data_IF_660159474428
#
_entry.id   IF_660159474428
#
_cell.length_a   1.000
_cell.length_b   1.000
_cell.length_c   1.000
_cell.angle_alpha   90.00
_cell.angle_beta   90.00
_cell.angle_gamma   90.00
#
_symmetry.space_group_name_H-M   'P 1'
#
loop_
_entity.id
_entity.type
_entity.pdbx_description
1 polymer ?
#
# COMPACT_ATOMS: atom_id res chain seq x y z
N UNK A 1 -9.15 -7.06 -17.31
CA UNK A 1 -9.35 -6.88 -15.55
C UNK A 1 -10.07 -6.27 -15.17
N UNK A 2 -11.02 -6.52 -13.82
CA UNK A 2 -11.82 -6.34 -12.97
C UNK A 2 -10.38 -5.98 -11.84
N UNK A 3 -10.81 -4.89 -10.98
CA UNK A 3 -10.18 -5.24 -9.81
C UNK A 3 -10.62 -4.24 -8.79
N UNK A 4 -10.72 -4.57 -7.61
CA UNK A 4 -10.65 -4.22 -6.35
C UNK A 4 -9.81 -3.58 -5.54
N UNK A 5 -9.94 -2.49 -5.83
CA UNK A 5 -9.45 -1.20 -4.65
C UNK A 5 -9.54 -0.97 -3.30
N UNK A 6 -8.86 -1.28 -2.51
CA UNK A 6 -9.05 -0.62 -1.21
C UNK A 6 -8.31 -0.33 -0.39
N UNK A 7 -8.28 0.91 0.17
CA UNK A 7 -8.18 1.87 0.99
C UNK A 7 -8.40 1.90 2.51
N UNK A 8 -7.63 1.34 3.18
CA UNK A 8 -8.13 0.40 4.56
C UNK A 8 -7.85 1.47 5.66
N UNK A 9 -8.97 1.34 6.22
CA UNK A 9 -8.85 2.35 7.97
C UNK A 9 -9.84 1.74 8.22
N UNK A 10 -9.98 1.68 10.13
CA UNK A 10 -10.42 1.21 10.94
C UNK A 10 -12.00 1.80 10.50
N UNK A 11 -11.96 3.19 10.77
CA UNK A 11 -13.49 3.23 10.79
C UNK A 11 -14.20 3.58 9.62
N UNK A 12 -13.29 3.73 8.30
CA UNK A 12 -13.43 4.06 7.57
C UNK A 12 -12.38 3.68 6.28
N UNK A 13 -13.07 1.84 5.67
CA UNK A 13 -12.34 1.47 4.59
C UNK A 13 -12.88 1.87 3.36
N UNK A 14 -12.41 2.41 2.36
CA UNK A 14 -12.89 2.59 0.69
C UNK A 14 -12.46 1.41 -0.25
N UNK A 15 -13.62 1.23 -0.59
CA UNK A 15 -13.63 0.04 -1.62
C UNK A 15 -14.20 0.76 -3.11
N UNK A 16 -13.51 0.19 -4.05
CA UNK A 16 -13.87 1.04 -5.45
C UNK A 16 -13.35 -0.45 -6.51
N UNK A 17 -14.20 -0.58 -7.28
CA UNK A 17 -13.99 -1.74 -8.30
C UNK A 17 -14.23 -1.18 -9.89
N UNK A 18 -12.95 -1.09 -10.44
CA UNK A 18 -12.66 -0.20 -11.75
C UNK A 18 -12.62 -1.90 -12.82
N UNK A 19 -12.94 -1.56 -14.10
CA UNK A 19 -12.95 -2.27 -15.12
C UNK A 19 -12.31 -1.74 -16.17
N UNK A 20 -10.84 -3.09 -16.76
CA UNK A 20 -10.48 -2.12 -18.10
C UNK A 20 -9.19 -2.73 -18.70
N UNK A 21 -8.55 -2.13 -19.34
CA UNK A 21 -7.21 -2.98 -19.86
C UNK A 21 -6.16 -1.37 -20.12
N UNK A 22 -4.84 -1.43 -19.85
CA UNK A 22 -3.92 -0.46 -20.01
C UNK A 22 -3.95 -0.37 -21.28
N UNK A 23 -4.16 0.89 -21.54
CA UNK A 23 -4.00 2.07 -22.64
C UNK A 23 -5.82 2.24 -23.53
N UNK A 24 -6.62 1.27 -22.54
CA UNK A 24 -8.35 1.88 -23.17
C UNK A 24 -9.32 2.42 -22.07
N UNK A 25 -10.48 2.97 -22.59
CA UNK A 25 -10.99 3.50 -21.37
C UNK A 25 -11.08 2.64 -20.66
N UNK A 26 -11.64 2.93 -18.97
CA UNK A 26 -11.79 2.49 -17.63
C UNK A 26 -13.13 3.05 -17.56
N UNK A 27 -13.54 1.96 -16.65
CA UNK A 27 -15.22 1.96 -16.60
C UNK A 27 -15.24 1.72 -14.83
N UNK A 28 -15.68 2.81 -14.48
CA UNK A 28 -16.17 2.02 -12.60
C UNK A 28 -17.23 0.89 -12.69
N UNK A 29 -17.09 -0.07 -11.91
CA UNK A 29 -18.18 -0.73 -11.97
C UNK A 29 -19.18 -0.48 -10.28
N UNK A 30 -18.36 -0.27 -9.56
CA UNK A 30 -18.87 0.60 -8.12
C UNK A 30 -17.85 0.81 -7.04
N UNK A 31 -18.50 2.25 -5.94
CA UNK A 31 -17.48 2.15 -5.39
C UNK A 31 -18.29 2.40 -3.80
N UNK A 32 -17.69 2.66 -2.88
CA UNK A 32 -18.43 2.91 -1.98
C UNK A 32 -16.93 2.91 -0.28
N UNK A 33 -17.97 3.30 1.06
CA UNK A 33 -17.09 3.07 1.93
C UNK A 33 -17.20 2.04 3.17
N UNK A 34 -16.88 0.97 3.41
CA UNK A 34 -17.11 0.07 4.93
C UNK A 34 -17.13 0.82 6.20
N UNK A 35 -18.01 0.97 6.82
CA UNK A 35 -18.19 2.08 7.68
C UNK A 35 -17.75 1.09 9.40
N UNK A 36 -17.29 1.57 10.22
CA UNK A 36 -17.83 1.13 11.85
C UNK A 36 -17.18 1.79 12.75
N UNK A 37 -18.15 1.58 13.80
CA UNK A 37 -18.29 2.54 15.11
C UNK A 37 -17.15 2.69 15.60
N UNK A 38 -16.55 4.08 15.78
CA UNK A 38 -15.20 4.17 16.24
C UNK A 38 -14.56 4.32 17.83
N UNK A 39 -16.16 4.05 18.20
CA UNK A 39 -16.22 3.36 19.81
C UNK A 39 -15.89 2.04 20.32
N UNK A 40 -16.08 1.05 18.89
CA UNK A 40 -16.43 -0.12 19.15
C UNK A 40 -14.89 -0.69 19.21
N UNK A 41 -15.13 -2.11 19.29
CA UNK A 41 -13.79 -2.96 20.41
C UNK A 41 -12.79 -3.08 18.59
N UNK A 42 -11.72 -2.73 18.68
CA UNK A 42 -11.09 -3.24 17.22
C UNK A 42 -10.98 -4.18 16.97
N UNK A 43 -11.81 -5.65 17.56
CA UNK A 43 -11.61 -6.91 17.40
C UNK A 43 -12.82 -6.81 16.37
N UNK A 44 -14.55 -6.29 17.14
CA UNK A 44 -15.30 -5.63 16.40
C UNK A 44 -15.83 -5.30 15.53
N UNK A 45 -14.59 -4.04 14.98
CA UNK A 45 -14.40 -3.35 13.87
C UNK A 45 -13.68 -4.20 12.70
N UNK A 46 -12.73 -4.95 13.22
CA UNK A 46 -12.13 -5.80 12.56
C UNK A 46 -12.79 -6.74 11.13
N UNK A 47 -14.45 -7.70 12.18
CA UNK A 47 -15.27 -8.42 11.73
C UNK A 47 -15.86 -7.74 10.95
N UNK A 48 -16.52 -6.47 11.38
CA UNK A 48 -16.72 -5.55 10.10
C UNK A 48 -16.62 -5.11 8.91
N UNK A 49 -15.24 -5.11 9.22
CA UNK A 49 -14.65 -4.64 7.54
C UNK A 49 -14.44 -5.85 7.12
N UNK A 50 -14.08 -7.31 7.76
CA UNK A 50 -14.11 -8.34 7.19
C UNK A 50 -15.32 -8.71 6.10
N UNK A 51 -16.57 -8.55 6.76
CA UNK A 51 -17.59 -8.72 6.56
C UNK A 51 -18.32 -7.87 5.23
N UNK A 52 -17.87 -6.21 5.21
CA UNK A 52 -17.77 -5.52 4.20
C UNK A 52 -16.59 -5.97 3.02
N UNK A 53 -15.78 -6.32 2.85
CA UNK A 53 -14.75 -6.66 2.04
C UNK A 53 -15.32 -7.76 1.53
N UNK A 54 -15.73 -8.77 2.28
CA UNK A 54 -16.64 -10.07 1.60
C UNK A 54 -17.27 -9.46 0.68
N UNK A 55 -18.25 -8.53 1.27
CA UNK A 55 -19.61 -8.48 0.26
C UNK A 55 -19.27 -7.82 -1.17
N UNK A 56 -18.41 -7.31 -1.12
CA UNK A 56 -17.67 -6.18 -1.76
C UNK A 56 -17.03 -7.81 -3.38
N UNK A 57 -15.91 -8.60 -2.28
CA UNK A 57 -15.73 -9.55 -3.71
C UNK A 57 -16.90 -10.51 -3.78
N UNK A 58 -17.68 -10.81 -3.42
CA UNK A 58 -18.87 -11.59 -3.98
C UNK A 58 -19.64 -10.97 -4.83
N UNK A 59 -20.32 -9.82 -4.42
CA UNK A 59 -21.24 -8.82 -5.93
C UNK A 59 -19.92 -8.24 -7.01
N UNK A 60 -19.23 -8.23 -6.57
CA UNK A 60 -18.29 -7.77 -8.09
C UNK A 60 -17.23 -8.77 -8.91
N UNK A 61 -16.75 -9.65 -8.02
CA UNK A 61 -16.38 -10.98 -8.51
C UNK A 61 -14.85 -10.18 -9.37
N UNK A 62 -14.45 -9.67 -8.36
CA UNK A 62 -12.97 -9.37 -9.07
C UNK A 62 -11.73 -10.10 -9.45
N UNK A 63 -10.90 -9.51 -10.63
CA UNK A 63 -9.68 -10.67 -10.72
C UNK A 63 -8.40 -10.39 -9.59
N UNK A 64 -8.74 -9.27 -9.06
CA UNK A 64 -7.42 -8.55 -8.55
C UNK A 64 -7.76 -7.90 -7.40
N UNK A 65 -7.19 -7.75 -6.31
CA UNK A 65 -7.11 -6.70 -4.73
C UNK A 65 -5.94 -5.99 -5.02
N UNK A 66 -5.93 -4.61 -5.14
CA UNK A 66 -5.33 -3.55 -5.00
C UNK A 66 -5.44 -3.33 -3.44
N UNK A 67 -4.23 -3.28 -3.02
CA UNK A 67 -4.67 -2.62 -1.46
C UNK A 67 -3.24 -1.38 -1.63
N UNK A 68 -3.49 -0.02 -0.87
CA UNK A 68 -2.70 0.79 -0.29
C UNK A 68 -1.61 0.38 0.71
N UNK A 69 -0.45 0.18 0.50
CA UNK A 69 0.64 -0.32 1.37
C UNK A 69 0.55 0.97 2.59
N UNK A 70 1.05 0.36 3.47
CA UNK A 70 1.01 1.35 4.82
C UNK A 70 2.25 1.79 5.13
N UNK A 71 2.58 2.85 5.21
CA UNK A 71 3.69 3.56 5.40
C UNK A 71 3.12 4.10 7.01
N UNK A 72 4.62 4.31 7.64
CA UNK A 72 4.95 5.31 9.02
C UNK A 72 6.37 6.11 8.83
N UNK A 73 6.42 7.18 9.03
CA UNK A 73 7.33 7.91 9.71
C UNK A 73 7.30 8.37 11.22
N UNK A 74 5.99 8.96 11.27
CA UNK A 74 5.81 9.43 13.03
C UNK A 74 4.58 9.68 13.29
N UNK A 75 3.74 8.60 12.87
CA UNK A 75 2.51 8.07 13.82
C UNK A 75 2.23 6.18 13.62
N UNK A 76 3.14 5.88 14.74
CA UNK A 76 2.69 4.44 15.09
C UNK A 76 1.19 3.99 15.67
N UNK A 77 0.34 4.89 15.82
CA UNK A 77 -0.97 4.72 17.02
C UNK A 77 -1.78 4.74 15.62
N UNK A 78 -2.33 5.47 15.01
CA UNK A 78 -2.87 5.48 13.79
C UNK A 78 -2.71 4.07 12.74
N UNK A 79 -1.55 4.18 12.11
CA UNK A 79 -0.55 3.15 11.55
C UNK A 79 -1.37 1.80 11.67
N UNK A 80 -1.06 1.39 13.00
CA UNK A 80 -1.47 -0.13 13.36
C UNK A 80 -2.74 0.12 13.56
N UNK A 81 -4.23 0.56 13.43
CA UNK A 81 -5.06 0.58 12.88
C UNK A 81 -5.67 0.17 11.30
N UNK A 82 -5.20 1.14 10.40
CA UNK A 82 -4.89 0.72 8.68
C UNK A 82 -4.25 -0.31 8.60
N UNK A 83 -2.82 -0.82 9.20
CA UNK A 83 -2.53 -1.93 8.78
C UNK A 83 -3.26 -3.14 9.34
N UNK A 84 -3.91 -3.29 10.42
CA UNK A 84 -4.66 -4.51 10.27
C UNK A 84 -5.84 -4.57 9.44
N UNK A 85 -6.57 -3.40 9.46
CA UNK A 85 -7.40 -3.19 7.94
C UNK A 85 -6.87 -3.72 7.29
N UNK A 86 -5.46 -3.12 6.74
CA UNK A 86 -4.75 -3.92 5.20
C UNK A 86 -4.66 -5.38 5.39
N UNK A 87 -4.87 -5.82 6.49
CA UNK A 87 -4.29 -7.36 6.62
C UNK A 87 -5.76 -8.20 6.61
N UNK A 88 -7.10 -7.33 7.10
CA UNK A 88 -8.24 -8.30 6.53
C UNK A 88 -8.54 -8.42 5.20
N UNK A 89 -8.13 -6.90 4.68
CA UNK A 89 -8.32 -6.98 2.70
C UNK A 89 -7.61 -7.97 2.45
N UNK A 90 -6.20 -7.94 2.80
CA UNK A 90 -5.22 -9.26 2.39
C UNK A 90 -5.81 -10.65 2.71
N UNK A 91 -6.43 -11.00 3.41
CA UNK A 91 -6.51 -12.60 4.20
C UNK A 91 -8.30 -12.41 3.36
N UNK A 92 -9.36 -11.66 2.74
CA UNK A 92 -10.07 -11.65 2.18
C UNK A 92 -10.07 -12.38 0.53
N UNK A 93 -9.22 -11.72 0.01
CA UNK A 93 -8.45 -11.64 -1.18
C UNK A 93 -8.04 -13.27 -1.00
N UNK A 94 -6.97 -13.79 0.03
CA UNK A 94 -5.93 -14.99 -0.51
C UNK A 94 -6.87 -16.19 0.04
N UNK A 95 -7.78 -15.75 0.57
CA UNK A 95 -9.12 -16.97 1.25
C UNK A 95 -10.02 -17.34 -0.27
N UNK A 96 -9.81 -16.34 -1.61
CA UNK A 96 -10.36 -16.51 -2.47
C UNK A 96 -9.89 -16.63 -3.58
N UNK A 97 -8.78 -17.05 -3.36
CA UNK A 97 -7.63 -17.40 -4.07
C UNK A 97 -6.98 -16.27 -5.05
N UNK A 98 -7.70 -15.08 -4.70
CA UNK A 98 -7.51 -13.72 -5.20
C UNK A 98 -5.86 -13.08 -5.10
N UNK A 99 -5.20 -12.74 -5.89
CA UNK A 99 -3.99 -12.09 -6.19
C UNK A 99 -4.12 -10.71 -5.54
N UNK A 100 -3.34 -10.53 -5.03
CA UNK A 100 -3.29 -9.38 -3.85
C UNK A 100 -2.04 -8.72 -4.34
N UNK A 101 -2.46 -6.97 -5.06
CA UNK A 101 -1.31 -6.12 -4.90
C UNK A 101 -0.98 -4.98 -4.33
N UNK A 102 0.04 -4.55 -3.48
CA UNK A 102 0.71 -3.15 -2.45
C UNK A 102 1.41 -2.24 -3.58
N UNK A 103 0.36 -0.79 -3.16
CA UNK A 103 0.26 -0.02 -4.05
C UNK A 103 0.95 1.06 -2.99
N UNK A 104 2.53 2.53 -3.09
CA UNK A 104 2.39 3.42 -2.47
C UNK A 104 1.69 4.31 -2.58
N UNK A 105 1.12 5.27 -1.78
CA UNK A 105 0.64 6.84 -2.10
C UNK A 105 1.06 7.25 -3.15
N UNK A 106 2.55 7.11 -3.48
CA UNK A 106 3.02 7.91 -4.12
C UNK A 106 3.45 7.11 -5.76
N UNK A 107 3.23 5.56 -5.84
CA UNK A 107 2.47 5.36 -7.23
C UNK A 107 1.35 5.23 -7.55
N UNK A 108 0.34 5.59 -6.65
CA UNK A 108 -0.77 5.29 -7.08
C UNK A 108 -1.37 7.25 -7.66
N UNK A 109 -0.40 8.28 -6.97
CA UNK A 109 -0.63 9.41 -6.94
C UNK A 109 0.01 9.62 -8.83
N UNK A 110 1.51 9.04 -9.01
CA UNK A 110 2.00 9.05 -9.82
C UNK A 110 1.55 8.45 -11.23
N UNK A 111 0.77 7.26 -11.02
CA UNK A 111 -0.50 6.49 -11.80
C UNK A 111 -1.27 7.50 -12.54
N UNK A 112 -1.87 8.05 -11.54
CA UNK A 112 -3.10 8.63 -11.72
C UNK A 112 -3.07 9.98 -12.43
N UNK A 113 -2.00 10.52 -12.14
CA UNK A 113 -1.96 12.23 -11.99
C UNK A 113 -0.27 12.43 -12.95
N UNK A 114 0.62 11.73 -13.23
CA UNK A 114 1.73 11.87 -13.60
C UNK A 114 2.56 11.74 -12.64
N UNK A 115 2.07 12.77 -11.13
CA UNK A 115 3.19 13.21 -10.41
C UNK A 115 3.00 12.55 -8.91
N UNK A 116 4.03 11.47 -8.67
CA UNK A 116 4.03 11.23 -6.90
C UNK A 116 3.51 12.03 -6.30
N UNK A 117 3.94 13.50 -5.97
CA UNK A 117 3.41 14.85 -5.07
C UNK A 117 2.12 15.10 -4.99
N UNK A 118 1.63 14.68 -6.19
CA UNK A 118 -0.12 15.39 -6.24
C UNK A 118 -0.91 15.64 -4.97
N UNK A 119 -1.53 16.30 -4.84
CA UNK A 119 -2.66 16.39 -3.82
C UNK A 119 -3.44 15.65 -4.11
N UNK A 120 -4.43 15.69 -2.96
CA UNK A 120 -5.65 14.94 -3.02
C UNK A 120 -6.69 15.32 -3.97
N UNK A 121 -6.83 16.39 -3.73
CA UNK A 121 -7.96 16.87 -5.02
C UNK A 121 -7.33 16.77 -6.60
N UNK A 122 -6.23 16.76 -6.89
CA UNK A 122 -5.86 16.69 -8.37
C UNK A 122 -5.67 15.07 -8.20
N UNK A 123 -5.70 14.05 -7.40
CA UNK A 123 -6.22 12.76 -7.18
C UNK A 123 -7.47 12.48 -7.92
N UNK A 124 -8.65 13.54 -7.22
CA UNK A 124 -9.76 13.24 -7.48
C UNK A 124 -10.14 13.81 -8.62
N UNK A 125 -10.00 15.07 -9.24
CA UNK A 125 -10.04 15.27 -10.05
C UNK A 125 -9.79 14.40 -11.83
N UNK A 126 -8.32 14.28 -11.34
CA UNK A 126 -8.04 12.85 -12.58
C UNK A 126 -9.14 11.46 -12.37
N UNK A 127 -9.02 11.04 -11.12
CA UNK A 127 -9.82 10.15 -11.08
C UNK A 127 -11.69 10.32 -11.40
N UNK A 128 -11.91 11.52 -11.44
CA UNK A 128 -13.58 11.76 -12.18
C UNK A 128 -13.08 12.09 -13.97
N UNK A 129 -12.01 12.76 -14.60
CA UNK A 129 -11.69 12.40 -15.73
C UNK A 129 -11.46 10.66 -16.47
N UNK A 130 -10.74 10.31 -15.79
CA UNK A 130 -10.43 9.21 -16.61
C UNK A 130 -11.47 8.06 -16.11
N UNK A 131 -12.46 8.21 -15.31
CA UNK A 131 -13.59 7.32 -14.75
C UNK A 131 -14.90 7.63 -16.31
N UNK A 132 -15.04 8.98 -16.41
CA UNK A 132 -15.37 9.64 -18.04
C UNK A 132 -17.04 9.92 -16.72
N UNK A 133 -16.65 10.23 -15.29
CA UNK A 133 -17.79 10.40 -14.36
C UNK A 133 -18.48 12.03 -14.59
N UNK A 134 -19.35 12.15 -14.05
CA UNK A 134 -20.20 13.71 -14.61
C UNK A 134 -19.66 14.66 -13.00
N UNK A 135 -19.61 13.71 -11.86
CA UNK A 135 -19.41 14.72 -10.95
C UNK A 135 -17.99 13.26 -10.21
N UNK A 136 -17.68 14.62 -9.35
CA UNK A 136 -16.67 13.27 -8.10
C UNK A 136 -17.47 12.74 -7.38
N UNK A 137 -16.21 11.23 -7.85
CA UNK A 137 -16.87 10.38 -6.63
C UNK A 137 -16.94 10.32 -4.99
N UNK A 138 -18.01 10.14 -4.44
CA UNK A 138 -18.90 9.96 -3.41
C UNK A 138 -18.28 9.27 -2.63
N UNK A 139 -18.29 8.79 -1.27
CA UNK A 139 -17.96 9.87 -0.59
C UNK A 139 -16.73 10.02 -0.74
N UNK A 140 -15.97 11.34 0.03
CA UNK A 140 -14.27 11.14 -0.65
C UNK A 140 -13.14 10.08 -0.70
N UNK A 141 -13.21 9.31 0.20
CA UNK A 141 -12.44 7.77 0.46
C UNK A 141 -12.98 7.23 -0.80
N UNK A 142 -13.90 7.23 -1.77
CA UNK A 142 -13.71 6.39 -3.07
C UNK A 142 -13.27 7.01 -3.97
N UNK A 143 -12.53 8.04 -4.08
CA UNK A 143 -11.87 8.24 -5.26
C UNK A 143 -10.46 7.51 -4.93
N UNK A 144 -9.89 7.46 -3.75
CA UNK A 144 -8.75 7.00 -3.31
C UNK A 144 -8.57 5.22 -3.46
N UNK A 145 -9.72 4.92 -3.28
CA UNK A 145 -9.87 3.14 -3.46
C UNK A 145 -10.22 2.91 -5.10
N UNK A 146 -10.96 3.99 -6.16
CA UNK A 146 -10.73 3.98 -7.27
C UNK A 146 -9.44 4.03 -7.97
N UNK A 147 -8.72 5.25 -7.38
CA UNK A 147 -7.29 5.63 -7.88
C UNK A 147 -6.37 4.38 -7.55
N UNK A 148 -6.33 3.15 -6.39
CA UNK A 148 -5.59 2.28 -6.23
C UNK A 148 -6.08 1.27 -7.67
N UNK A 149 -7.58 0.82 -7.61
CA UNK A 149 -7.66 -0.09 -8.98
C UNK A 149 -7.55 0.89 -10.07
N UNK A 150 -7.22 1.60 -10.45
CA UNK A 150 -6.80 2.51 -12.01
C UNK A 150 -4.99 1.88 -12.06
N UNK A 151 -4.48 2.43 -10.74
CA UNK A 151 -3.00 2.35 -10.39
C UNK A 151 -2.57 1.00 -10.82
N UNK A 152 -3.23 -0.30 -10.16
CA UNK A 152 -3.39 -1.24 -10.50
C UNK A 152 -3.28 -2.17 -12.00
N UNK A 153 -4.24 -1.78 -12.49
CA UNK A 153 -4.92 -2.16 -14.00
C UNK A 153 -3.79 -0.98 -14.82
N UNK A 154 -3.40 0.10 -14.68
CA UNK A 154 -1.97 0.30 -15.85
C UNK A 154 -0.46 0.30 -15.38
N UNK A 155 -0.42 -0.34 -14.34
CA UNK A 155 0.93 -1.27 -13.62
C UNK A 155 1.13 -2.47 -14.12
N UNK A 156 0.02 -3.55 -13.87
CA UNK A 156 0.20 -4.43 -13.53
C UNK A 156 1.08 -5.03 -15.43
N UNK A 157 0.27 -4.52 -15.95
CA UNK A 157 1.30 -5.17 -17.25
C UNK A 157 2.37 -4.97 -17.54
N UNK A 158 3.36 -3.87 -17.09
CA UNK A 158 4.62 -3.49 -16.81
C UNK A 158 5.57 -4.38 -16.04
N UNK A 159 4.66 -4.73 -15.08
CA UNK A 159 5.32 -5.56 -13.85
C UNK A 159 5.67 -6.95 -14.46
N UNK A 160 4.30 -7.76 -14.62
CA UNK A 160 3.90 -8.94 -15.24
C UNK A 160 5.30 -9.29 -16.33
N UNK A 161 5.27 -8.07 -17.43
CA UNK A 161 6.07 -8.12 -18.15
C UNK A 161 8.26 -8.59 -17.60
N UNK A 162 8.05 -7.29 -16.83
CA UNK A 162 9.76 -8.03 -16.07
C UNK A 162 9.83 -9.12 -15.10
N UNK A 163 8.76 -9.15 -14.62
CA UNK A 163 8.64 -10.44 -13.71
C UNK A 163 9.09 -11.93 -14.82
N UNK A 164 8.53 -11.73 -15.57
CA UNK A 164 8.60 -12.96 -17.42
C UNK A 164 9.61 -12.92 -17.68
N UNK A 165 10.48 -11.70 -17.95
CA UNK A 165 11.36 -11.24 -18.74
C UNK A 165 12.78 -11.89 -17.54
N UNK A 166 12.80 -12.04 -16.22
CA UNK A 166 13.71 -12.22 -15.10
C UNK A 166 13.32 -13.96 -14.50
N UNK A 167 12.27 -13.77 -14.76
CA UNK A 167 12.40 -15.56 -14.90
C UNK A 167 12.56 -16.74 -16.46
N UNK A 168 12.40 -16.04 -17.10
CA UNK A 168 13.07 -16.64 -17.99
C UNK A 168 14.93 -16.34 -17.96
N UNK A 169 15.42 -15.40 -17.74
CA UNK A 169 16.77 -14.60 -17.25
C UNK A 169 17.01 -15.59 -16.46
N UNK A 170 16.60 -16.36 -15.47
CA UNK A 170 17.03 -17.34 -14.45
C UNK A 170 17.25 -19.05 -15.11
N UNK A 171 15.93 -19.06 -15.68
CA UNK A 171 15.90 -20.28 -16.69
C UNK A 171 16.85 -20.36 -17.12
N UNK A 172 17.34 -19.35 -18.11
CA UNK A 172 18.04 -19.79 -19.26
C UNK A 172 19.64 -19.65 -18.13
N UNK A 173 20.29 -18.94 -17.45
CA UNK A 173 21.27 -18.68 -16.74
C UNK A 173 21.35 -20.55 -15.68
N UNK A 174 19.86 -20.97 -15.20
CA UNK A 174 20.31 -22.30 -14.60
C UNK A 174 20.82 -22.97 -15.48
N UNK A 175 20.47 -23.36 -16.89
CA UNK A 175 20.49 -24.47 -18.33
C UNK A 175 22.11 -24.16 -18.62
N UNK A 176 22.59 -23.29 -18.63
CA UNK A 176 23.99 -22.97 -19.13
C UNK A 176 25.01 -23.46 -18.33
N UNK A 177 25.66 -24.87 -18.47
CA UNK A 177 26.52 -25.39 -18.09
C UNK A 177 28.05 -24.58 -17.68
N UNK A 178 28.69 -24.36 -16.16
CA UNK A 178 30.14 -24.09 -16.17
C UNK A 178 30.71 -23.94 -17.35
N UNK A 179 31.03 -22.62 -17.68
CA UNK A 179 32.77 -22.89 -18.78
C UNK A 179 33.48 -23.96 -18.16
N UNK A 180 34.18 -25.02 -18.98
CA UNK A 180 34.89 -25.38 -18.78
C UNK A 180 36.09 -24.84 -18.52
N UNK A 181 36.56 -24.78 -17.22
CA UNK A 181 37.67 -24.42 -16.49
C UNK A 181 38.46 -24.80 -17.62
N UNK A 182 39.35 -23.28 -18.38
CA UNK A 182 40.66 -23.71 -19.21
C UNK A 182 41.77 -24.58 -18.29
N UNK A 183 41.74 -25.93 -19.41
CA UNK A 183 42.69 -26.95 -18.47
C UNK A 183 44.20 -26.10 -18.40
N UNK A 184 44.98 -26.08 -17.19
CA UNK A 184 46.10 -26.18 -16.48
C UNK A 184 46.88 -26.88 -17.57
N UNK A 185 47.75 -26.13 -18.26
CA UNK A 185 48.65 -26.53 -19.17
C UNK A 185 49.72 -27.22 -18.21
N UNK A 186 49.98 -28.68 -18.27
CA UNK A 186 51.27 -28.87 -17.60
C UNK A 186 52.88 -28.26 -17.85
N UNK A 187 52.96 -27.88 -16.28
CA UNK A 187 54.61 -27.17 -16.55
C UNK A 187 55.59 -28.21 -16.82
N UNK A 188 55.90 -27.71 -18.47
CA UNK A 188 57.11 -28.45 -18.17
C UNK A 188 58.89 -28.45 -17.09
N UNK A 189 58.98 -29.44 -16.70
CA UNK A 189 59.97 -29.78 -16.00
C UNK A 189 61.32 -29.21 -16.43
N UNK A 190 61.97 -28.34 -16.43
CA UNK A 190 63.30 -27.55 -16.31
C UNK A 190 64.35 -28.17 -15.32
N UNK A 191 65.63 -28.69 -15.52
CA UNK A 191 66.48 -29.11 -14.95
C UNK A 191 67.02 -28.59 -13.69
N UNK A 192 67.59 -29.28 -12.68
CA UNK A 192 68.38 -28.61 -11.70
C UNK A 192 69.72 -27.73 -12.30
N UNK A 193 70.07 -26.69 -11.98
CA UNK A 193 71.48 -26.21 -12.29
C UNK A 193 71.86 -25.27 -11.35
N UNK A 194 72.01 -25.25 -10.58
CA UNK A 194 73.46 -25.00 -9.68
C UNK A 194 73.70 -23.80 -9.40
N UNK A 195 73.72 -23.33 -8.01
CA UNK A 195 73.87 -21.56 -7.42
C UNK A 195 74.64 -21.09 -7.69
N UNK A 196 74.42 -19.83 -7.63
CA UNK A 196 74.65 -18.12 -7.52
C UNK A 196 74.30 -17.45 -6.54
N UNK A 197 75.35 -16.61 -6.01
CA UNK A 197 74.81 -16.04 -4.85
C UNK A 197 74.59 -14.20 -5.05
N UNK A 198 73.97 -13.80 -4.14
CA UNK A 198 73.87 -12.26 -3.91
C UNK A 198 72.89 -11.30 -4.36
N UNK A 199 72.73 -10.87 -3.02
CA UNK A 199 72.30 -9.39 -2.27
C UNK A 199 71.78 -8.34 -3.58
N UNK A 200 70.94 -7.43 -2.04
CA UNK A 200 70.23 -6.18 -2.54
C UNK A 200 68.69 -5.98 -2.44
N UNK A 201 68.39 -5.80 -1.78
CA UNK A 201 67.85 -4.19 -1.34
C UNK A 201 66.39 -3.91 -2.42
N UNK A 202 65.39 -3.01 -2.07
CA UNK A 202 65.07 -2.46 -0.70
C UNK A 202 63.76 -2.35 -0.24
N UNK A 203 63.24 -1.95 1.05
CA UNK A 203 61.76 -1.72 1.47
C UNK A 203 60.62 -0.89 0.51
N UNK A 204 59.27 -0.99 0.67
CA UNK A 204 58.28 -0.15 1.32
C UNK A 204 57.23 -0.95 1.46
N UNK A 205 56.54 -0.55 2.88
CA UNK A 205 54.92 -0.97 3.28
C UNK A 205 53.87 -0.06 2.81
N UNK A 206 52.65 -0.63 2.83
CA UNK A 206 51.83 -0.05 2.68
C UNK A 206 50.73 0.86 3.94
N UNK A 207 50.57 1.80 3.58
CA UNK A 207 49.77 2.43 4.01
C UNK A 207 48.61 2.30 5.03
N UNK A 208 48.38 2.33 5.91
CA UNK A 208 47.44 2.06 6.55
C UNK A 208 46.18 3.28 6.70
N UNK A 209 44.44 2.74 7.19
CA UNK A 209 43.65 3.74 6.92
C UNK A 209 43.24 3.80 8.55
N UNK A 210 42.76 5.92 8.34
CA UNK A 210 42.26 6.00 9.97
C UNK A 210 40.66 5.88 10.27
N UNK A 211 40.81 5.91 11.60
CA UNK A 211 39.49 5.20 12.17
C UNK A 211 38.88 6.69 11.89
N UNK A 212 37.44 6.66 11.63
CA UNK A 212 36.56 7.94 11.73
C UNK A 212 35.73 7.72 13.52
N UNK A 213 35.94 9.11 14.05
CA UNK A 213 35.16 9.55 15.28
C UNK A 213 33.93 9.89 15.41
N UNK A 214 32.90 9.94 16.42
CA UNK A 214 31.61 10.10 15.91
C UNK A 214 31.40 11.47 16.44
N UNK A 215 31.05 12.80 15.73
CA UNK A 215 30.25 14.42 16.03
C UNK A 215 29.36 14.46 17.18
N UNK A 216 29.76 14.65 18.03
CA UNK A 216 28.78 15.19 19.29
C UNK A 216 29.19 16.85 18.98
N UNK A 217 27.61 17.52 19.10
CA UNK A 217 27.63 19.46 18.99
C UNK A 217 26.14 19.65 20.13
N UNK A 218 26.48 20.27 21.25
CA UNK A 218 25.58 20.41 22.05
C UNK A 218 24.84 22.12 21.44
N UNK A 219 23.96 22.53 22.20
CA UNK A 219 23.50 23.88 22.47
C UNK A 219 21.52 24.11 22.10
N UNK A 220 21.24 24.52 22.49
CA UNK A 220 20.58 25.11 23.91
C UNK A 220 18.79 25.19 23.82
N UNK A 221 18.52 25.29 25.17
CA UNK A 221 17.04 25.51 25.43
C UNK A 221 16.45 27.09 25.93
N UNK A 222 15.68 27.82 25.72
CA UNK A 222 15.32 27.63 27.01
C UNK A 222 13.43 27.53 27.10
N UNK A 223 12.84 26.83 28.31
CA UNK A 223 11.68 27.00 28.93
C UNK A 223 11.11 28.45 28.34
N UNK A 224 9.38 28.29 28.23
CA UNK A 224 8.78 29.13 28.75
C UNK A 224 6.90 28.37 28.23
N UNK A 225 6.55 28.69 29.69
CA UNK A 225 5.15 28.37 30.26
C UNK A 225 4.27 28.98 29.12
N UNK A 226 3.00 27.82 29.29
CA UNK A 226 1.41 28.75 29.14
C UNK A 226 0.20 27.85 29.08
N UNK A 227 0.14 26.95 30.07
CA UNK A 227 -1.16 26.99 30.98
C UNK A 227 -2.33 26.40 30.18
N UNK A 228 -3.02 25.20 30.56
CA UNK A 228 -4.42 25.00 29.87
C UNK A 228 -5.87 25.44 31.15
N UNK A 229 -6.85 25.49 30.25
CA UNK A 229 -7.93 25.81 31.36
C UNK A 229 -8.48 24.54 31.88
N UNK A 230 -8.88 24.47 33.30
CA UNK A 230 -9.72 23.53 33.73
C UNK A 230 -11.44 24.04 33.48
N UNK A 231 -12.40 23.50 33.17
CA UNK A 231 -13.39 23.03 33.30
C UNK A 231 -14.15 24.00 34.27
N UNK A 232 -15.51 24.45 33.50
CA UNK A 232 -16.99 25.07 34.29
C UNK A 232 -18.10 23.89 33.62
N UNK A 233 -18.52 23.21 34.88
CA UNK A 233 -20.05 22.60 34.79
C UNK A 233 -20.61 23.85 34.99
N UNK A 234 -22.24 24.13 35.00
CA UNK A 234 -23.13 23.23 34.42
C UNK A 234 -24.35 24.02 33.91
N UNK A 235 -25.47 23.60 33.38
CA UNK A 235 -26.91 23.20 33.95
C UNK A 235 -27.95 22.87 33.10
N UNK A 236 -28.62 22.14 34.13
CA UNK A 236 -29.74 21.43 33.24
C UNK A 236 -31.02 21.62 32.44
N UNK A 237 -31.23 21.41 31.66
CA UNK A 237 -32.96 21.97 31.48
C UNK A 237 -33.48 20.63 30.63
N UNK A 238 -34.23 19.80 31.49
CA UNK A 238 -35.41 19.18 31.32
C UNK A 238 -36.28 19.35 30.23
N UNK A 239 -36.77 19.20 29.43
CA UNK A 239 -38.38 19.13 29.41
C UNK A 239 -38.73 17.27 28.35
N UNK A 240 -39.56 16.84 28.83
CA UNK A 240 -40.58 16.14 28.80
C UNK A 240 -40.93 15.31 27.39
N UNK A 241 -41.45 14.36 27.62
CA UNK A 241 -41.69 13.41 26.45
C UNK A 241 -43.31 13.25 26.25
N UNK A 242 -43.84 13.49 25.19
CA UNK A 242 -45.69 12.78 25.36
C UNK A 242 -45.38 12.07 23.52
N UNK A 243 -46.10 11.08 23.19
CA UNK A 243 -46.22 10.37 21.96
C UNK A 243 -47.17 10.71 21.18
N UNK A 244 -46.55 11.21 19.98
CA UNK A 244 -47.74 11.08 18.78
C UNK A 244 -48.04 9.42 18.16
N UNK A 245 -49.39 8.87 18.58
CA UNK A 245 -49.96 7.73 18.23
C UNK A 245 -50.33 8.57 16.19
N UNK A 246 -50.14 7.78 15.86
CA UNK A 246 -51.00 7.69 14.59
C UNK A 246 -51.84 6.44 14.31
N UNK A 247 -52.91 6.75 13.86
CA UNK A 247 -53.80 5.70 13.97
C UNK A 247 -53.89 5.12 12.36
N UNK A 248 -53.65 3.64 12.75
CA UNK A 248 -53.89 2.63 11.68
C UNK A 248 -55.41 2.54 11.16
N UNK A 249 -55.61 3.00 9.99
CA UNK A 249 -57.05 2.44 9.53
C UNK A 249 -56.72 1.33 8.63
N UNK A 250 -58.23 0.29 9.49
CA UNK A 250 -58.43 -0.61 8.74
C UNK A 250 -59.93 -0.45 7.40
N UNK A 251 -59.36 -0.59 6.26
CA UNK A 251 -60.72 -0.98 5.67
C UNK A 251 -61.66 -1.99 5.40
N UNK A 252 -62.54 -2.44 5.66
CA UNK A 252 -63.52 -2.72 5.81
C UNK A 252 -64.04 -2.83 4.32
N UNK A 253 -64.24 -4.00 3.60
CA UNK A 253 -64.98 -4.04 2.25
C UNK A 253 -66.68 -3.58 2.46
N UNK A 254 -67.36 -3.96 1.17
CA UNK A 254 -67.98 -4.32 -0.01
C UNK A 254 -68.79 -4.11 -0.43
N UNK A 255 -69.15 -4.30 -1.66
CA UNK A 255 -70.04 -4.42 -2.59
C UNK A 255 -71.78 -3.33 -2.28
#
# INVERSE_FOLDING_TARGET
MKVLGVDPGLTRCGVGVVEGVAGRPLTMAGVGVVRTPADADIADRLVLIERGIDAWLDEHRPEYVAVERVFSQHNVRTVMGTAQASAVAMLCAARRGLPVALHTPSEVKAAVTGSGRADKAQVGAMVTRLLRLSAPPKPADAADALALAICHIWRAPAVNRLQQAQAQARSTARRTPPAARPARTPRATAPEGTAGRASGSSRTPAPERPAEAPRTSASGRPDEAARAPVAGRADAASRTTAPVRSTTRIPKGMS
#
